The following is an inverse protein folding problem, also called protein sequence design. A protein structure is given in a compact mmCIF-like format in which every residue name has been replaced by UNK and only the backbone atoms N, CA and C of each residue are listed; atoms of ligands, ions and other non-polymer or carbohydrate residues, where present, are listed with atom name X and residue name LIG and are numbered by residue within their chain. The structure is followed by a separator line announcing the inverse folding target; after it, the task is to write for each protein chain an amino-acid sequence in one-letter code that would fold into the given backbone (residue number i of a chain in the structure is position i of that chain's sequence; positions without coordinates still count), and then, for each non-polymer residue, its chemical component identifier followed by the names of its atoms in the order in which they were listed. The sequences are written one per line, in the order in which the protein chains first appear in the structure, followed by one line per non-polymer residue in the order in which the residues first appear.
data_IF_761562912620
#
_entry.id   IF_761562912620
#
_cell.length_a   1.000
_cell.length_b   1.000
_cell.length_c   1.000
_cell.angle_alpha   90.00
_cell.angle_beta   90.00
_cell.angle_gamma   90.00
#
_symmetry.space_group_name_H-M   'P 1'
#
loop_
_entity.id
_entity.type
_entity.pdbx_description
1 polymer ?
#
# COMPACT_ATOMS: atom_id res chain seq x y z
N UNK A 1 -14.37 57.94 -4.36
CA UNK A 1 -12.80 58.66 -4.46
C UNK A 1 -12.17 57.91 -2.89
N UNK A 2 -11.03 57.76 -3.47
CA UNK A 2 -9.95 57.67 -2.76
C UNK A 2 -10.37 57.28 -1.30
N UNK A 3 -9.81 55.42 -0.82
CA UNK A 3 -8.16 55.49 -0.79
C UNK A 3 -8.11 54.03 -0.96
N UNK A 4 -7.27 52.92 -1.39
CA UNK A 4 -6.57 52.06 -1.17
C UNK A 4 -4.89 52.08 -1.11
N UNK A 5 -4.52 51.74 0.51
CA UNK A 5 -3.31 51.57 0.64
C UNK A 5 -3.12 51.19 1.87
N UNK A 6 -2.81 50.02 1.99
CA UNK A 6 -1.28 49.40 3.11
C UNK A 6 -1.10 48.06 2.88
N UNK A 7 -0.55 47.86 2.18
CA UNK A 7 0.42 46.06 1.64
C UNK A 7 1.11 46.76 3.21
N UNK A 8 1.60 45.57 4.39
CA UNK A 8 2.52 45.71 5.13
C UNK A 8 2.60 43.91 5.37
N UNK A 9 4.09 44.09 5.31
CA UNK A 9 4.95 42.91 5.77
C UNK A 9 5.02 41.58 5.31
N UNK A 10 5.43 41.26 4.35
CA UNK A 10 6.15 39.78 4.13
C UNK A 10 6.65 38.55 5.76
N UNK A 11 5.88 38.11 6.32
CA UNK A 11 6.69 37.42 7.39
C UNK A 11 6.83 36.05 6.58
N UNK A 12 7.96 36.49 6.34
CA UNK A 12 8.97 34.51 5.55
C UNK A 12 9.69 34.39 7.06
N UNK A 13 8.70 33.90 7.24
CA UNK A 13 9.15 32.10 8.31
C UNK A 13 9.81 31.23 7.36
N UNK A 14 10.91 31.10 7.27
CA UNK A 14 11.52 29.54 6.93
C UNK A 14 11.89 29.21 7.72
N UNK A 15 10.70 27.80 7.56
CA UNK A 15 10.79 26.62 9.01
C UNK A 15 11.80 25.74 7.82
N UNK A 16 13.18 26.00 8.53
CA UNK A 16 14.73 25.23 8.00
C UNK A 16 14.55 24.09 8.99
N UNK A 17 14.69 22.73 8.17
CA UNK A 17 15.10 21.74 8.57
C UNK A 17 14.68 20.65 9.91
N UNK A 18 13.95 19.77 9.55
CA UNK A 18 14.51 18.19 10.46
C UNK A 18 14.24 17.29 9.50
N UNK A 19 15.03 17.35 8.70
CA UNK A 19 15.32 15.90 8.09
C UNK A 19 15.34 14.56 9.04
N UNK A 20 14.82 13.68 9.07
CA UNK A 20 14.31 12.76 10.10
C UNK A 20 15.45 11.38 8.58
N UNK A 21 16.55 11.40 9.10
CA UNK A 21 17.71 10.59 8.90
C UNK A 21 17.46 9.18 9.20
N UNK A 22 16.84 8.18 8.04
CA UNK A 22 17.12 6.75 8.87
C UNK A 22 18.62 6.27 9.00
N UNK A 23 18.66 5.77 10.37
CA UNK A 23 19.66 5.21 10.38
C UNK A 23 20.33 4.29 9.92
N UNK A 24 22.29 4.65 9.37
CA UNK A 24 22.58 3.34 8.45
C UNK A 24 22.21 2.14 9.27
N UNK A 25 21.76 1.12 8.91
CA UNK A 25 21.82 -0.51 9.21
C UNK A 25 22.79 -0.99 8.99
N UNK A 26 24.16 -1.09 10.14
CA UNK A 26 24.93 -1.65 10.10
C UNK A 26 25.47 -3.14 9.76
N UNK A 27 25.71 -3.13 8.89
CA UNK A 27 25.92 -4.37 8.37
C UNK A 27 27.36 -5.05 9.56
N UNK A 28 26.63 -5.65 10.29
CA UNK A 28 27.79 -6.50 11.14
C UNK A 28 27.54 -8.04 11.01
N UNK A 29 28.41 -8.09 9.42
CA UNK A 29 28.56 -9.23 9.35
C UNK A 29 29.69 -10.03 10.06
N UNK A 30 29.49 -11.25 10.97
CA UNK A 30 29.87 -11.94 11.88
C UNK A 30 29.98 -13.13 10.79
N UNK A 31 31.36 -13.28 10.46
CA UNK A 31 31.69 -14.87 9.72
C UNK A 31 31.59 -16.18 11.34
N UNK A 32 31.08 -17.08 10.82
CA UNK A 32 31.57 -18.20 11.51
C UNK A 32 30.73 -19.43 11.07
N UNK A 33 31.44 -20.24 10.70
CA UNK A 33 31.18 -22.18 10.48
C UNK A 33 30.27 -22.54 10.71
N UNK A 34 29.53 -23.24 9.71
CA UNK A 34 28.75 -24.77 9.92
C UNK A 34 29.16 -25.67 11.33
N UNK A 35 28.60 -25.88 11.61
CA UNK A 35 28.67 -27.52 12.34
C UNK A 35 27.58 -28.00 11.49
N UNK A 36 27.82 -29.33 11.13
CA UNK A 36 27.31 -30.12 10.56
C UNK A 36 26.26 -30.66 12.24
N UNK A 37 25.85 -31.04 12.66
CA UNK A 37 25.09 -31.89 13.53
C UNK A 37 23.46 -32.10 13.07
N UNK A 38 22.84 -33.33 12.76
CA UNK A 38 21.12 -33.44 13.07
C UNK A 38 20.72 -33.93 14.61
N UNK A 39 19.69 -33.01 14.31
CA UNK A 39 18.52 -33.36 15.09
C UNK A 39 17.69 -31.92 15.80
N UNK A 40 16.59 -31.87 15.20
CA UNK A 40 15.47 -31.42 15.94
C UNK A 40 15.15 -30.05 16.36
N UNK A 41 14.07 -29.19 15.71
CA UNK A 41 13.22 -28.53 15.98
C UNK A 41 13.92 -27.20 15.54
N UNK A 42 14.07 -26.35 15.12
CA UNK A 42 13.73 -24.91 15.25
C UNK A 42 13.21 -24.47 13.65
N UNK A 43 11.77 -23.90 13.64
CA UNK A 43 11.66 -23.33 12.70
C UNK A 43 12.17 -21.63 12.51
N UNK A 44 13.10 -22.39 11.79
CA UNK A 44 13.57 -20.17 11.19
C UNK A 44 12.29 -19.91 10.36
N UNK A 45 11.84 -19.15 11.24
CA UNK A 45 10.55 -18.24 10.36
C UNK A 45 11.79 -17.30 9.49
N UNK A 46 11.58 -17.65 8.32
CA UNK A 46 11.52 -17.16 7.55
C UNK A 46 11.08 -16.45 7.55
N UNK A 47 11.28 -15.11 7.18
CA UNK A 47 10.38 -13.96 7.28
C UNK A 47 9.44 -13.87 5.85
N UNK A 48 8.65 -14.79 5.62
CA UNK A 48 7.55 -14.21 4.59
C UNK A 48 6.95 -12.97 4.92
N UNK A 49 7.56 -12.07 3.28
CA UNK A 49 6.56 -11.12 3.45
C UNK A 49 5.32 -11.71 3.41
N UNK A 50 4.57 -10.66 4.29
CA UNK A 50 2.67 -11.07 3.97
C UNK A 50 2.50 -11.41 2.97
N UNK A 51 1.95 -13.16 3.08
CA UNK A 51 1.36 -14.06 1.72
C UNK A 51 0.18 -13.65 1.81
N UNK A 52 -0.39 -12.05 1.36
CA UNK A 52 -1.91 -11.52 1.64
C UNK A 52 -2.42 -12.56 0.61
N UNK A 53 -2.54 -13.61 1.52
CA UNK A 53 -2.84 -15.36 0.66
C UNK A 53 -4.13 -15.86 0.37
N UNK A 54 -4.91 -14.93 0.03
CA UNK A 54 -6.35 -15.31 -0.71
C UNK A 54 -6.81 -13.75 -1.25
N UNK A 55 -7.02 -14.10 -2.84
CA UNK A 55 -7.45 -12.66 -3.46
C UNK A 55 -9.03 -12.19 -3.36
N UNK A 56 -9.18 -11.10 -3.17
CA UNK A 56 -10.61 -10.50 -2.66
C UNK A 56 -11.32 -11.16 -3.82
N UNK A 57 -12.35 -12.23 -3.37
CA UNK A 57 -13.27 -12.90 -4.84
C UNK A 57 -14.48 -11.83 -5.74
N UNK A 58 -14.93 -11.15 -4.92
CA UNK A 58 -15.21 -10.00 -5.61
C UNK A 58 -14.25 -9.23 -6.90
N UNK A 59 -13.70 -9.05 -6.19
CA UNK A 59 -11.90 -8.32 -7.03
C UNK A 59 -11.80 -9.34 -8.40
N UNK A 60 -11.60 -10.54 -7.58
CA UNK A 60 -11.26 -11.60 -9.17
C UNK A 60 -12.28 -11.77 -9.58
N UNK A 61 -13.66 -11.64 -9.04
CA UNK A 61 -14.62 -11.60 -10.41
C UNK A 61 -15.19 -10.15 -11.10
N UNK A 62 -14.67 -9.03 -10.54
CA UNK A 62 -14.64 -8.15 -11.60
C UNK A 62 -13.82 -8.34 -12.92
N UNK A 63 -12.25 -8.64 -12.32
CA UNK A 63 -11.40 -8.89 -13.40
C UNK A 63 -11.79 -10.17 -14.29
N UNK A 64 -12.71 -11.08 -14.09
CA UNK A 64 -12.87 -11.92 -14.79
C UNK A 64 -13.86 -11.57 -15.88
N UNK A 65 -14.56 -10.74 -15.62
CA UNK A 65 -15.26 -9.96 -16.85
C UNK A 65 -15.31 -8.78 -17.39
N UNK A 66 -13.18 -8.53 -17.09
CA UNK A 66 -12.80 -7.76 -18.25
C UNK A 66 -13.04 -6.42 -17.53
N UNK A 67 -13.13 -6.28 -16.19
CA UNK A 67 -13.98 -5.17 -15.63
C UNK A 67 -12.64 -4.49 -15.28
N UNK A 68 -12.22 -3.04 -14.72
CA UNK A 68 -11.12 -2.35 -13.69
C UNK A 68 -11.63 -2.11 -12.47
N UNK A 69 -10.96 -2.67 -11.81
CA UNK A 69 -11.46 -1.99 -10.50
C UNK A 69 -10.59 -1.15 -9.45
N UNK A 70 -11.23 0.01 -9.37
CA UNK A 70 -10.71 0.78 -8.26
C UNK A 70 -10.74 0.43 -6.73
N UNK A 71 -9.34 0.70 -6.57
CA UNK A 71 -9.01 -0.51 -5.29
C UNK A 71 -9.61 0.55 -4.09
N UNK A 72 -9.23 2.00 -4.10
CA UNK A 72 -9.87 3.22 -3.45
C UNK A 72 -11.53 2.74 -2.56
N UNK A 73 -12.25 2.70 -3.89
CA UNK A 73 -13.65 2.64 -4.15
C UNK A 73 -14.57 1.80 -3.77
N UNK A 74 -14.10 0.53 -4.30
CA UNK A 74 -14.51 -0.59 -4.66
C UNK A 74 -15.42 -0.92 -6.02
N UNK A 75 -15.51 -0.20 -6.52
CA UNK A 75 -16.22 0.15 -7.78
C UNK A 75 -15.11 -1.09 -8.67
N UNK A 76 -15.90 -1.48 -9.44
CA UNK A 76 -15.71 -2.52 -10.40
C UNK A 76 -16.52 -1.70 -12.06
N UNK A 77 -15.63 -1.44 -12.82
CA UNK A 77 -15.97 -0.79 -14.25
C UNK A 77 -16.38 -1.54 -15.64
N UNK A 78 -17.45 -1.73 -15.48
CA UNK A 78 -17.31 -3.23 -16.53
C UNK A 78 -16.75 -2.27 -18.21
N UNK A 79 -16.72 -3.77 -19.31
CA UNK A 79 -16.56 -2.77 -20.50
C UNK A 79 -17.47 -2.44 -21.38
N UNK A 80 -18.57 -2.83 -20.41
CA UNK A 80 -20.22 -2.35 -20.92
C UNK A 80 -20.21 -0.58 -20.62
N UNK A 81 -19.37 -0.18 -19.83
CA UNK A 81 -19.29 1.04 -18.80
C UNK A 81 -20.09 1.13 -17.64
N UNK A 82 -20.50 -0.05 -17.38
CA UNK A 82 -21.38 0.23 -15.83
C UNK A 82 -20.52 -0.23 -15.25
N UNK A 83 -20.52 0.78 -14.05
CA UNK A 83 -19.80 1.53 -13.23
C UNK A 83 -20.60 0.81 -11.24
N UNK A 84 -20.29 -0.26 -10.75
CA UNK A 84 -20.81 -0.90 -9.87
C UNK A 84 -19.85 -1.27 -8.54
N UNK A 85 -20.49 -1.66 -7.15
CA UNK A 85 -19.73 -1.67 -6.29
C UNK A 85 -19.34 -3.51 -6.52
N UNK A 86 -17.95 -3.75 -6.29
CA UNK A 86 -17.77 -5.28 -6.65
C UNK A 86 -18.42 -5.94 -5.91
N UNK A 87 -18.82 -5.97 -4.65
CA UNK A 87 -19.69 -6.80 -4.07
C UNK A 87 -21.11 -7.13 -4.36
N UNK A 88 -21.68 -5.94 -4.61
CA UNK A 88 -22.68 -5.78 -5.07
C UNK A 88 -22.73 -6.58 -6.74
N UNK A 89 -21.90 -6.03 -7.79
CA UNK A 89 -22.01 -7.21 -8.99
C UNK A 89 -22.10 -8.24 -8.58
N UNK A 90 -21.07 -9.22 -7.46
CA UNK A 90 -20.62 -10.12 -7.54
C UNK A 90 -21.76 -11.34 -6.67
N UNK A 91 -22.81 -10.40 -5.64
CA UNK A 91 -24.20 -10.91 -5.22
C UNK A 91 -25.03 -11.47 -6.62
N UNK A 92 -25.12 -10.03 -7.49
CA UNK A 92 -26.30 -9.65 -8.12
C UNK A 92 -25.70 -11.08 -9.20
N UNK A 93 -25.20 -11.85 -9.57
CA UNK A 93 -24.52 -12.77 -10.69
C UNK A 93 -24.80 -13.57 -10.25
N UNK A 94 -24.59 -14.18 -8.61
CA UNK A 94 -24.93 -15.25 -8.16
C UNK A 94 -25.73 -16.04 -7.29
N UNK A 95 -26.59 -14.56 -7.15
CA UNK A 95 -28.06 -15.59 -6.60
C UNK A 95 -28.74 -16.59 -7.10
#
# INVERSE_FOLDING_TARGET
MIKPLTFSLAFISAITLSACQPAPNTETQMANEAPADLSMTEQVKDQAKPTIGLANPAAKYCQSLQGTLALDTGVCTLPSGEAIDQWELMRRDHQ
#
